data_IF_999714319321
#
_entry.id   IF_999714319321
#
_cell.length_a   1.000
_cell.length_b   1.000
_cell.length_c   1.000
_cell.angle_alpha   90.00
_cell.angle_beta   90.00
_cell.angle_gamma   90.00
#
_symmetry.space_group_name_H-M   'P 1'
#
loop_
_entity.id
_entity.type
_entity.pdbx_description
1 polymer ?
#
# COMPACT_ATOMS: atom_id res chain seq x y z
N UNK A 1 -19.26 -9.48 -34.30
CA UNK A 1 -19.14 -10.32 -33.28
C UNK A 1 -18.09 -9.59 -32.47
N UNK A 2 -18.63 -9.15 -31.19
CA UNK A 2 -19.06 -9.69 -30.10
C UNK A 2 -20.40 -8.96 -29.55
N UNK A 3 -20.97 -9.40 -29.10
CA UNK A 3 -22.05 -8.85 -27.86
C UNK A 3 -22.14 -7.88 -27.31
N UNK A 4 -22.69 -6.74 -27.44
CA UNK A 4 -22.94 -5.61 -26.38
C UNK A 4 -24.19 -6.36 -25.58
N UNK A 5 -24.21 -7.01 -24.58
CA UNK A 5 -24.81 -7.59 -23.34
C UNK A 5 -25.52 -5.83 -22.78
N UNK A 6 -27.00 -5.30 -23.40
CA UNK A 6 -27.80 -4.86 -22.74
C UNK A 6 -28.30 -5.51 -21.97
N UNK A 7 -27.32 -5.00 -20.67
CA UNK A 7 -28.30 -5.27 -19.15
C UNK A 7 -29.18 -4.39 -19.00
N UNK A 8 -30.82 -4.45 -18.60
CA UNK A 8 -31.52 -3.88 -18.36
C UNK A 8 -30.88 -3.07 -17.14
N UNK A 9 -31.30 -1.66 -16.94
CA UNK A 9 -30.87 -0.51 -15.80
C UNK A 9 -31.19 -1.33 -14.33
N UNK A 10 -33.02 -1.62 -14.54
CA UNK A 10 -33.67 -1.86 -13.56
C UNK A 10 -32.76 -3.01 -12.46
N UNK A 11 -32.33 -4.22 -13.68
CA UNK A 11 -32.07 -5.59 -13.36
C UNK A 11 -30.46 -5.29 -12.84
N UNK A 12 -29.49 -4.28 -13.21
CA UNK A 12 -28.36 -3.95 -12.34
C UNK A 12 -28.59 -3.25 -11.13
N UNK A 13 -29.89 -2.79 -11.04
CA UNK A 13 -30.17 -1.71 -9.44
C UNK A 13 -30.84 -3.12 -8.83
N UNK A 14 -31.33 -4.27 -9.62
CA UNK A 14 -31.95 -4.85 -8.29
C UNK A 14 -31.16 -5.71 -7.41
N UNK A 15 -29.90 -6.47 -8.42
CA UNK A 15 -28.60 -7.22 -8.29
C UNK A 15 -27.47 -6.45 -7.16
N UNK A 16 -27.00 -5.21 -7.55
CA UNK A 16 -26.34 -4.08 -6.63
C UNK A 16 -27.47 -4.37 -4.78
N UNK A 17 -28.61 -4.36 -5.10
CA UNK A 17 -29.65 -4.54 -4.22
C UNK A 17 -29.75 -5.47 -3.01
N UNK A 18 -29.55 -6.51 -3.99
CA UNK A 18 -29.08 -7.61 -3.18
C UNK A 18 -28.04 -8.35 -2.75
N UNK A 19 -27.09 -7.59 -3.06
CA UNK A 19 -25.49 -7.55 -2.78
C UNK A 19 -25.32 -6.57 -1.19
N UNK A 20 -25.62 -5.54 -1.19
CA UNK A 20 -26.06 -4.41 0.00
C UNK A 20 -26.63 -5.67 1.08
N UNK A 21 -27.86 -5.95 0.17
CA UNK A 21 -28.88 -6.90 1.28
C UNK A 21 -28.30 -8.25 2.05
N UNK A 22 -27.16 -8.67 0.85
CA UNK A 22 -26.48 -9.94 1.92
C UNK A 22 -25.03 -9.66 2.34
N UNK A 23 -24.98 -8.21 2.91
CA UNK A 23 -24.17 -7.44 4.16
C UNK A 23 -22.49 -7.25 3.15
N UNK A 24 -22.69 -7.24 1.71
CA UNK A 24 -21.58 -6.80 1.08
C UNK A 24 -21.70 -4.92 1.03
N UNK A 25 -20.55 -4.51 1.02
CA UNK A 25 -20.08 -2.89 1.41
C UNK A 25 -19.79 -2.50 -0.41
N UNK A 26 -20.27 -1.55 -0.60
CA UNK A 26 -19.68 -0.31 -1.87
C UNK A 26 -18.79 -0.02 -1.47
N UNK A 27 -17.80 -0.09 -2.66
CA UNK A 27 -16.23 0.27 -2.84
C UNK A 27 -16.24 1.31 -3.37
N UNK A 28 -15.40 2.41 -3.46
CA UNK A 28 -15.30 3.43 -4.79
C UNK A 28 -14.87 3.31 -5.68
N UNK A 29 -14.65 1.59 -5.80
CA UNK A 29 -13.80 1.76 -7.34
C UNK A 29 -14.97 0.85 -8.10
N UNK A 30 -14.95 1.18 -8.92
CA UNK A 30 -15.47 0.94 -10.59
C UNK A 30 -14.96 -0.64 -11.10
N UNK A 31 -16.00 -1.29 -11.86
CA UNK A 31 -15.30 -2.51 -12.35
C UNK A 31 -14.89 -0.90 -13.98
N UNK A 32 -13.57 -1.90 -14.43
CA UNK A 32 -13.11 -1.11 -15.68
C UNK A 32 -14.07 -1.76 -17.00
N UNK A 33 -14.59 -3.01 -16.82
CA UNK A 33 -15.17 -3.95 -18.33
C UNK A 33 -16.94 -3.36 -18.50
N UNK A 34 -17.28 -2.66 -17.29
CA UNK A 34 -18.40 -1.96 -16.92
C UNK A 34 -18.92 -0.64 -16.74
N UNK A 35 -18.00 -0.39 -15.88
CA UNK A 35 -18.19 1.31 -14.91
C UNK A 35 -19.23 1.03 -13.71
N UNK A 36 -19.87 0.05 -13.71
CA UNK A 36 -20.70 -0.24 -12.36
C UNK A 36 -19.44 -0.04 -11.16
N UNK A 37 -20.03 0.06 -9.90
CA UNK A 37 -19.37 0.31 -8.82
C UNK A 37 -19.33 -1.35 -8.38
N UNK A 38 -18.11 -1.40 -7.47
CA UNK A 38 -17.69 -2.34 -6.96
C UNK A 38 -18.32 -2.95 -5.27
N UNK A 39 -18.67 -4.15 -5.15
CA UNK A 39 -18.55 -4.37 -4.13
C UNK A 39 -17.71 -5.61 -3.29
N UNK A 40 -17.57 -5.40 -2.15
CA UNK A 40 -17.02 -5.88 -0.84
C UNK A 40 -17.74 -7.25 -0.22
N UNK A 41 -17.92 -8.05 -0.68
CA UNK A 41 -18.32 -9.74 0.29
C UNK A 41 -17.80 -9.90 1.69
N UNK A 42 -18.91 -10.29 2.26
CA UNK A 42 -18.61 -10.35 3.36
C UNK A 42 -16.82 -11.48 3.64
N UNK A 43 -17.37 -12.74 2.81
CA UNK A 43 -15.92 -13.36 2.64
C UNK A 43 -14.85 -12.63 2.11
N UNK A 44 -14.86 -11.28 1.90
CA UNK A 44 -14.06 -10.66 1.59
C UNK A 44 -13.62 -10.75 0.29
N UNK A 45 -14.49 -11.11 -0.78
CA UNK A 45 -14.63 -11.23 -2.05
C UNK A 45 -15.09 -9.71 -3.07
N UNK A 46 -14.77 -9.51 -4.13
CA UNK A 46 -14.85 -8.37 -4.77
C UNK A 46 -15.83 -8.65 -5.86
N UNK A 47 -16.83 -8.01 -6.14
CA UNK A 47 -18.11 -8.51 -7.17
C UNK A 47 -18.53 -7.44 -7.97
N UNK A 48 -18.21 -7.38 -9.57
CA UNK A 48 -19.35 -6.57 -10.45
C UNK A 48 -20.87 -7.02 -10.23
N UNK A 49 -21.89 -6.14 -9.82
CA UNK A 49 -23.43 -6.90 -10.08
C UNK A 49 -23.31 -7.47 -11.06
N UNK A 50 -23.01 -6.91 -12.38
CA UNK A 50 -23.39 -7.10 -13.73
C UNK A 50 -22.12 -8.39 -14.60
N UNK A 51 -20.57 -8.69 -13.96
CA UNK A 51 -19.82 -9.34 -14.43
C UNK A 51 -19.38 -10.38 -13.64
N UNK A 52 -19.53 -10.25 -11.99
CA UNK A 52 -19.68 -11.16 -11.24
C UNK A 52 -17.93 -10.67 -10.43
N UNK A 53 -17.54 -12.53 -9.87
CA UNK A 53 -16.10 -11.83 -9.19
C UNK A 53 -15.15 -11.20 -9.57
N UNK A 54 -14.44 -10.00 -9.41
CA UNK A 54 -13.98 -9.10 -10.01
C UNK A 54 -12.50 -9.44 -8.95
N UNK A 55 -11.40 -10.06 -9.69
CA UNK A 55 -10.08 -9.84 -8.94
C UNK A 55 -9.85 -8.36 -9.15
N UNK A 56 -9.80 -7.55 -8.15
CA UNK A 56 -8.79 -6.28 -8.09
C UNK A 56 -7.51 -6.66 -7.69
N UNK A 57 -6.55 -7.23 -9.19
CA UNK A 57 -4.80 -7.21 -9.33
C UNK A 57 -4.72 -5.52 -8.20
N UNK A 58 -4.74 -5.71 -7.12
CA UNK A 58 -4.01 -4.81 -6.39
C UNK A 58 -2.68 -4.38 -7.53
N UNK A 59 -2.67 -3.78 -8.12
CA UNK A 59 -2.17 -3.05 -9.13
C UNK A 59 -0.20 -3.25 -9.38
N UNK A 60 -0.21 -3.19 -10.29
CA UNK A 60 1.53 -3.17 -10.90
C UNK A 60 2.68 -2.75 -10.25
N UNK A 61 1.51 -1.37 -9.10
CA UNK A 61 2.22 -0.74 -8.11
C UNK A 61 2.79 -1.67 -6.91
N UNK A 62 2.39 -2.36 -6.56
CA UNK A 62 2.90 -3.08 -5.66
C UNK A 62 3.79 -4.49 -5.79
N UNK A 63 3.91 -4.68 -6.99
CA UNK A 63 5.26 -5.27 -7.45
C UNK A 63 6.30 -4.72 -7.57
N UNK A 64 6.22 -3.02 -8.24
CA UNK A 64 6.74 -2.56 -8.09
C UNK A 64 7.95 -1.60 -6.84
N UNK A 65 7.08 -1.38 -5.88
CA UNK A 65 7.20 -0.76 -4.44
C UNK A 65 8.14 -2.26 -3.69
N UNK A 66 7.21 -3.57 -4.04
CA UNK A 66 8.63 -4.56 -2.83
C UNK A 66 9.79 -4.26 -3.81
N UNK A 67 9.85 -4.09 -5.23
CA UNK A 67 11.20 -4.42 -5.90
C UNK A 67 12.03 -2.72 -5.44
N UNK A 68 11.49 -1.97 -5.51
CA UNK A 68 12.28 -0.65 -4.67
C UNK A 68 12.38 -1.00 -3.16
N UNK A 69 11.77 -1.54 -2.36
CA UNK A 69 12.00 -1.89 -0.92
C UNK A 69 13.36 -3.03 -0.71
N UNK A 70 13.63 -3.64 -1.61
CA UNK A 70 14.59 -4.72 -1.72
C UNK A 70 15.79 -4.40 -2.63
N UNK A 71 15.75 -3.45 -3.24
CA UNK A 71 16.80 -2.39 -3.87
C UNK A 71 17.46 -1.47 -2.76
N UNK A 72 16.26 -0.89 -2.00
CA UNK A 72 16.94 0.06 -0.94
C UNK A 72 17.36 -0.48 0.15
N UNK A 73 16.58 -1.68 0.11
CA UNK A 73 17.63 -2.76 1.74
C UNK A 73 19.06 -3.29 1.13
N UNK A 74 19.34 -3.23 -0.16
CA UNK A 74 20.33 -3.57 -0.56
C UNK A 74 21.39 -2.65 -0.80
N UNK A 75 20.88 -1.15 -1.09
CA UNK A 75 21.60 -0.22 -0.95
C UNK A 75 22.26 0.17 0.41
N UNK A 76 21.09 0.04 1.39
CA UNK A 76 21.85 0.24 3.26
C UNK A 76 22.44 -0.50 3.65
N UNK A 77 22.79 -1.78 2.90
CA UNK A 77 23.59 -2.91 3.35
C UNK A 77 25.22 -2.24 2.82
N UNK A 78 24.82 -1.98 1.49
CA UNK A 78 26.42 -1.56 0.77
C UNK A 78 26.99 -0.24 1.56
N UNK A 79 25.93 0.68 1.64
CA UNK A 79 26.85 1.72 2.10
C UNK A 79 26.99 1.15 3.82
N UNK A 80 26.44 0.83 4.84
CA UNK A 80 26.83 0.64 5.83
C UNK A 80 28.46 -0.32 5.97
N UNK A 81 28.12 -1.20 4.59
CA UNK A 81 29.48 -1.80 4.41
C UNK A 81 30.78 -0.88 3.94
N UNK A 82 30.56 0.04 3.39
CA UNK A 82 31.41 1.10 3.11
C UNK A 82 31.67 2.11 4.43
N UNK A 83 30.88 2.40 5.39
CA UNK A 83 31.12 2.86 6.30
C UNK A 83 32.01 2.39 7.48
N UNK A 84 31.64 1.08 7.57
CA UNK A 84 32.60 0.11 8.34
C UNK A 84 33.87 -0.13 8.00
N UNK A 85 34.38 0.19 6.19
CA UNK A 85 35.62 0.39 6.00
C UNK A 85 36.29 1.90 6.18
N UNK A 86 35.64 2.74 6.29
CA UNK A 86 36.09 3.72 7.15
C UNK A 86 36.57 4.08 8.21
N UNK A 87 35.29 3.20 8.90
CA UNK A 87 35.54 3.02 10.53
C UNK A 87 37.04 2.33 10.88
N UNK A 88 37.08 1.09 10.37
CA UNK A 88 38.24 0.28 10.20
C UNK A 88 39.67 1.40 10.11
N UNK A 89 39.42 2.08 8.74
CA UNK A 89 40.78 3.04 8.61
C UNK A 89 40.96 3.83 9.87
N UNK A 90 39.74 4.53 10.36
CA UNK A 90 39.54 5.25 10.96
C UNK A 90 40.77 4.61 12.56
N UNK A 91 39.98 3.18 13.13
CA UNK A 91 41.16 2.87 14.08
C UNK A 91 41.86 2.64 13.75
N UNK A 92 42.52 2.04 12.64
CA UNK A 92 44.07 1.45 12.37
C UNK A 92 45.11 2.59 11.91
N UNK A 93 44.86 3.65 11.39
CA UNK A 93 45.90 4.93 10.73
C UNK A 93 45.20 6.54 11.55
N UNK A 94 45.90 6.31 12.86
CA UNK A 94 45.45 7.35 14.02
C UNK A 94 46.43 8.45 13.34
N UNK A 95 46.90 8.79 12.65
CA UNK A 95 47.88 9.99 12.61
C UNK A 95 47.57 11.19 11.49
N UNK A 96 46.76 10.36 10.44
CA UNK A 96 46.13 11.66 9.40
C UNK A 96 44.42 10.81 8.75
N UNK A 97 43.64 11.54 9.54
CA UNK A 97 42.02 11.39 9.01
C UNK A 97 41.64 12.44 8.15
N UNK A 98 42.10 12.03 6.73
CA UNK A 98 41.92 13.13 5.35
C UNK A 98 40.79 13.47 5.32
N UNK A 99 40.55 14.46 5.16
CA UNK A 99 39.84 15.54 5.32
C UNK A 99 38.40 15.09 4.00
N UNK A 100 39.04 14.43 3.13
CA UNK A 100 37.80 13.68 2.64
C UNK A 100 37.31 12.19 2.98
N UNK A 101 37.76 11.56 3.58
CA UNK A 101 37.28 10.53 4.63
C UNK A 101 36.15 11.20 5.18
N UNK A 102 36.17 11.99 6.12
CA UNK A 102 35.30 12.97 7.18
C UNK A 102 33.83 13.76 5.91
N UNK A 103 34.64 14.07 5.14
CA UNK A 103 33.53 14.70 3.80
C UNK A 103 32.36 13.24 3.33
N UNK A 104 33.42 11.86 3.34
CA UNK A 104 33.05 11.05 2.46
C UNK A 104 31.82 10.19 3.33
N UNK A 105 32.14 9.70 4.65
CA UNK A 105 31.49 9.64 5.69
C UNK A 105 30.23 10.14 6.01
N UNK A 106 30.31 11.63 5.69
CA UNK A 106 29.04 12.94 6.21
C UNK A 106 27.64 12.62 5.02
N UNK A 107 28.50 12.06 3.63
CA UNK A 107 27.60 11.60 2.31
C UNK A 107 27.31 11.03 2.51
N UNK A 108 27.79 9.59 2.43
CA UNK A 108 27.36 7.91 3.11
C UNK A 108 25.94 7.97 3.92
N UNK A 109 26.01 8.74 5.31
CA UNK A 109 25.06 9.10 6.71
C UNK A 109 24.22 9.96 5.76
N UNK A 110 24.30 10.60 5.00
CA UNK A 110 23.37 11.85 3.92
C UNK A 110 22.40 10.86 3.35
N UNK A 111 22.90 9.66 2.36
CA UNK A 111 22.63 9.15 1.64
C UNK A 111 21.57 7.75 2.68
N UNK A 112 21.65 7.59 3.59
CA UNK A 112 20.97 6.69 4.69
C UNK A 112 19.97 7.14 5.19
N UNK A 113 20.18 8.79 5.22
CA UNK A 113 18.48 9.30 5.78
C UNK A 113 17.41 9.34 4.37
N UNK A 114 18.31 9.61 3.58
CA UNK A 114 17.57 9.55 1.78
C UNK A 114 16.70 8.28 2.14
N UNK A 115 17.48 7.22 2.12
CA UNK A 115 16.55 5.76 1.88
C UNK A 115 15.60 6.14 2.77
N UNK A 116 16.07 6.32 4.30
CA UNK A 116 15.02 6.24 5.48
C UNK A 116 13.76 6.93 4.99
N UNK A 117 13.66 7.99 4.41
CA UNK A 117 13.18 9.31 4.54
C UNK A 117 12.30 8.51 3.17
N UNK A 118 12.48 7.77 1.76
CA UNK A 118 11.67 7.14 0.92
C UNK A 118 11.15 5.87 1.49
N UNK A 119 11.71 5.01 2.04
CA UNK A 119 11.22 3.99 2.75
C UNK A 119 9.81 4.60 3.88
N UNK A 120 10.12 5.63 4.11
CA UNK A 120 8.79 6.43 5.32
C UNK A 120 7.88 7.06 4.46
N UNK A 121 7.90 7.25 2.95
CA UNK A 121 7.15 7.94 2.28
C UNK A 121 6.40 6.28 1.56
N UNK A 122 7.07 5.32 1.10
CA UNK A 122 6.35 4.26 0.96
C UNK A 122 5.59 3.44 1.69
N UNK A 123 5.95 3.60 3.37
CA UNK A 123 4.93 2.97 4.07
C UNK A 123 4.04 3.89 4.54
N UNK A 124 3.76 4.77 4.12
CA UNK A 124 2.80 5.97 4.88
C UNK A 124 1.54 5.55 3.92
N UNK A 125 1.80 5.19 2.71
CA UNK A 125 0.16 4.76 1.73
C UNK A 125 -0.76 3.84 2.61
N UNK A 126 -0.20 2.88 3.56
CA UNK A 126 -0.95 2.09 4.35
C UNK A 126 -1.76 2.69 4.99
N UNK A 127 -2.05 3.46 5.33
CA UNK A 127 -2.87 4.14 6.36
C UNK A 127 -4.06 4.75 6.29
N UNK A 128 -5.45 4.33 5.22
CA UNK A 128 -6.68 4.44 5.54
C UNK A 128 -7.35 3.46 6.18
N UNK A 129 -7.21 3.69 7.69
CA UNK A 129 -8.00 2.91 8.39
C UNK A 129 -9.37 3.77 8.59
N UNK A 130 -10.44 3.92 8.32
CA UNK A 130 -11.92 4.35 8.19
C UNK A 130 -11.63 3.95 10.59
N UNK A 131 -11.61 4.77 10.64
CA UNK A 131 -11.88 4.70 12.71
C UNK A 131 -13.90 4.49 12.78
N UNK A 132 -13.81 3.21 12.86
CA UNK A 132 -15.66 2.99 13.91
C UNK A 132 -15.53 3.23 15.26
N UNK A 133 -16.25 4.76 15.00
CA UNK A 133 -16.34 5.22 16.50
C UNK A 133 -17.50 4.51 17.46
N UNK A 134 -17.50 3.58 18.36
CA UNK A 134 -18.29 2.84 19.09
C UNK A 134 -19.14 3.98 20.19
N UNK A 135 -20.40 4.43 19.26
CA UNK A 135 -21.47 4.92 19.92
C UNK A 135 -22.08 3.86 20.91
N UNK A 136 -21.74 3.40 21.79
CA UNK A 136 -22.59 2.41 22.86
C UNK A 136 -23.89 3.28 23.30
N UNK A 137 -25.10 3.09 22.94
CA UNK A 137 -26.50 3.62 23.29
C UNK A 137 -26.43 2.34 24.10
N UNK A 138 -25.64 2.80 25.56
CA UNK A 138 -27.08 2.36 27.07
C UNK A 138 -28.06 2.78 27.36
N UNK A 139 -29.00 1.64 26.69
CA UNK A 139 -30.97 1.76 27.05
C UNK A 139 -31.10 0.14 27.58
N UNK A 140 -30.46 0.14 28.76
CA UNK A 140 -31.16 -1.06 29.68
C UNK A 140 -32.63 -0.29 29.98
N UNK A 141 -33.44 -1.41 29.86
CA UNK A 141 -34.57 -1.13 30.13
C UNK A 141 -34.89 -0.31 31.93
N UNK A 142 -36.16 0.46 31.66
CA UNK A 142 -36.71 0.95 33.08
C UNK A 142 -38.09 0.62 32.86
N UNK A 143 -38.25 -0.48 34.23
CA UNK A 143 -40.27 0.04 34.61
C UNK A 143 -40.85 -1.32 33.53
#
# INVERSE_FOLDING_TARGET
MSKQVKTDRDEIIRKASELLRSGATMLADVCPLCGSPLFKLPSGEVVCPIHGKVMLVKSEEEVSEAGVISTLMELEKSIANKLSTYVNKLKNNSSETEFDDARNIIAWLDALERIEKIKKLLGKGKSIEPKQEQRSSKRSAKE
#
